data_IF_695873190835
#
_entry.id   IF_695873190835
#
_cell.length_a   1.000
_cell.length_b   1.000
_cell.length_c   1.000
_cell.angle_alpha   90.00
_cell.angle_beta   90.00
_cell.angle_gamma   90.00
#
_symmetry.space_group_name_H-M   'P 1'
#
loop_
_entity.id
_entity.type
_entity.pdbx_description
1 polymer ?
#
# COMPACT_ATOMS: atom_id res chain seq x y z
N UNK A 1 -6.74 -31.50 31.57
CA UNK A 1 -7.74 -32.92 32.40
C UNK A 1 -7.18 -34.09 32.08
N UNK A 2 -7.49 -35.22 32.69
CA UNK A 2 -7.12 -36.41 32.54
C UNK A 2 -7.78 -36.61 30.70
N UNK A 3 -6.74 -37.53 30.67
CA UNK A 3 -7.00 -37.87 29.33
C UNK A 3 -7.19 -36.79 28.08
N UNK A 4 -6.73 -35.82 28.75
CA UNK A 4 -6.24 -34.45 27.37
C UNK A 4 -4.49 -34.24 27.41
N UNK A 5 -3.76 -34.26 26.17
CA UNK A 5 -2.41 -34.07 25.86
C UNK A 5 -2.75 -32.14 25.16
N UNK A 6 -1.40 -31.78 25.32
CA UNK A 6 -1.62 -30.10 25.33
C UNK A 6 -0.95 -30.76 22.95
N UNK A 7 -1.86 -29.81 22.05
CA UNK A 7 -1.34 -30.20 20.53
C UNK A 7 0.23 -28.96 20.30
N UNK A 8 1.18 -30.23 21.12
CA UNK A 8 2.61 -29.67 20.83
C UNK A 8 3.30 -30.48 19.68
N UNK A 9 2.71 -31.62 19.16
CA UNK A 9 3.35 -32.64 18.39
C UNK A 9 3.51 -33.53 18.74
N UNK A 10 3.67 -33.98 19.75
CA UNK A 10 3.82 -35.35 20.40
C UNK A 10 2.64 -36.38 20.22
N UNK A 11 2.57 -37.27 20.77
CA UNK A 11 1.73 -38.46 20.42
C UNK A 11 0.38 -38.15 19.39
N UNK A 12 1.35 -38.28 18.18
CA UNK A 12 0.59 -38.21 16.94
C UNK A 12 -0.49 -37.24 16.93
N UNK A 13 -0.19 -36.32 17.43
CA UNK A 13 -1.45 -35.27 17.24
C UNK A 13 -0.74 -33.73 16.94
N UNK A 14 -1.34 -33.19 15.94
CA UNK A 14 -1.18 -31.74 15.54
C UNK A 14 0.13 -30.74 16.78
N UNK A 15 1.11 -29.86 16.11
CA UNK A 15 1.21 -28.92 16.93
C UNK A 15 0.80 -27.61 16.51
N UNK A 16 0.12 -26.98 17.56
CA UNK A 16 -0.87 -26.05 17.42
C UNK A 16 -0.69 -24.77 18.03
N UNK A 17 0.69 -24.94 18.64
CA UNK A 17 1.29 -23.88 19.17
C UNK A 17 2.05 -22.41 18.74
N UNK A 18 1.96 -21.51 18.87
CA UNK A 18 2.50 -20.09 18.18
C UNK A 18 1.80 -20.59 16.72
N UNK A 19 -0.09 -21.07 16.27
CA UNK A 19 -0.59 -20.89 15.21
C UNK A 19 -1.33 -20.30 15.26
N UNK A 20 -2.48 -19.88 14.24
CA UNK A 20 -3.63 -19.63 13.89
C UNK A 20 -3.77 -20.82 12.86
N UNK A 21 -5.53 -21.19 13.59
CA UNK A 21 -6.06 -22.62 13.45
C UNK A 21 -6.97 -22.12 11.81
N UNK A 22 -6.66 -22.45 10.72
CA UNK A 22 -7.69 -22.25 9.43
C UNK A 22 -8.29 -23.93 9.20
N UNK A 23 -9.53 -23.78 8.92
CA UNK A 23 -10.31 -24.30 8.32
C UNK A 23 -9.83 -25.03 6.79
N UNK A 24 -9.66 -26.65 6.57
CA UNK A 24 -9.72 -27.06 5.24
C UNK A 24 -10.90 -26.72 4.25
N UNK A 25 -10.37 -26.12 3.07
CA UNK A 25 -11.61 -25.92 1.97
C UNK A 25 -12.17 -26.99 1.70
N UNK A 26 -11.82 -28.19 1.93
CA UNK A 26 -12.50 -29.07 1.47
C UNK A 26 -12.47 -30.66 2.40
N UNK A 27 -13.63 -31.25 2.37
CA UNK A 27 -13.25 -32.83 3.47
C UNK A 27 -12.16 -33.52 2.64
N UNK A 28 -12.06 -33.87 1.19
CA UNK A 28 -10.49 -34.56 0.97
C UNK A 28 -9.52 -33.61 0.65
N UNK A 29 -9.64 -32.42 1.48
CA UNK A 29 -8.12 -32.03 1.71
C UNK A 29 -7.62 -32.21 3.12
N UNK A 30 -6.40 -33.60 2.68
CA UNK A 30 -5.43 -33.83 4.37
C UNK A 30 -5.06 -32.04 5.17
N UNK A 31 -5.65 -32.40 6.35
CA UNK A 31 -5.51 -30.99 7.21
C UNK A 31 -4.06 -30.99 7.49
N UNK A 32 -3.54 -29.81 8.43
CA UNK A 32 -1.82 -29.96 9.26
C UNK A 32 -0.88 -29.43 8.01
N UNK A 33 -1.42 -28.97 6.97
CA UNK A 33 -0.52 -27.98 6.36
C UNK A 33 -0.08 -26.60 7.15
N UNK A 34 1.26 -26.41 6.88
CA UNK A 34 1.26 -24.93 7.61
C UNK A 34 2.15 -23.79 7.07
N UNK A 35 1.75 -22.32 7.56
CA UNK A 35 2.28 -21.77 6.51
C UNK A 35 2.35 -19.95 7.26
N UNK A 36 2.10 -18.96 6.50
CA UNK A 36 2.04 -17.70 7.27
C UNK A 36 3.38 -17.28 7.95
N UNK A 37 2.83 -16.25 7.99
CA UNK A 37 4.63 -15.40 8.58
C UNK A 37 4.44 -14.51 9.75
N UNK A 38 4.94 -13.87 10.77
CA UNK A 38 5.00 -13.01 12.18
C UNK A 38 5.29 -11.82 11.22
N UNK A 39 6.53 -12.01 10.16
CA UNK A 39 7.29 -10.60 9.53
C UNK A 39 6.91 -10.57 8.00
N UNK A 40 6.87 -9.31 7.37
CA UNK A 40 6.81 -9.06 5.66
C UNK A 40 8.00 -8.43 5.59
N UNK A 41 8.55 -8.76 4.43
CA UNK A 41 9.63 -8.26 3.63
C UNK A 41 8.88 -7.25 2.48
N UNK A 42 9.66 -5.87 2.19
CA UNK A 42 8.95 -5.63 1.18
C UNK A 42 10.44 -5.74 -0.32
N UNK A 43 9.81 -6.08 -1.30
CA UNK A 43 11.06 -5.76 -2.62
C UNK A 43 11.01 -4.55 -2.65
N UNK A 44 11.88 -3.63 -3.06
CA UNK A 44 11.66 -2.43 -3.30
C UNK A 44 10.84 -2.53 -4.91
N UNK A 45 10.21 -1.52 -5.22
CA UNK A 45 9.25 -1.37 -6.36
C UNK A 45 8.77 0.47 -6.75
N UNK A 46 8.35 0.41 -7.57
CA UNK A 46 8.47 2.09 -7.77
C UNK A 46 6.35 2.20 -8.39
N UNK A 47 6.10 2.90 -7.88
CA UNK A 47 5.01 3.64 -8.62
C UNK A 47 5.03 4.69 -9.55
N UNK A 48 4.51 4.40 -10.76
CA UNK A 48 4.45 5.53 -11.95
C UNK A 48 3.10 6.32 -11.58
N UNK A 49 3.01 8.02 -11.47
CA UNK A 49 2.00 8.41 -11.42
C UNK A 49 1.19 8.47 -12.72
N UNK A 50 0.00 8.56 -13.04
CA UNK A 50 -0.39 8.88 -14.52
C UNK A 50 -0.10 10.05 -15.25
N UNK A 51 0.14 10.84 -16.08
CA UNK A 51 -0.07 12.04 -16.70
C UNK A 51 -1.30 13.15 -16.02
N UNK A 52 -0.40 14.23 -15.76
CA UNK A 52 -1.63 15.28 -15.20
C UNK A 52 -1.40 16.69 -16.06
N UNK A 53 -2.37 17.69 -16.46
CA UNK A 53 -2.09 18.39 -16.99
C UNK A 53 -2.00 19.67 -16.29
N UNK A 54 -1.79 20.88 -16.36
CA UNK A 54 -1.70 22.08 -16.20
C UNK A 54 -2.32 23.13 -16.86
N UNK A 55 -3.13 23.97 -16.44
CA UNK A 55 -4.26 24.95 -17.26
C UNK A 55 -3.45 26.63 -17.40
N UNK A 56 -2.71 26.72 -18.15
CA UNK A 56 -2.02 28.40 -17.97
C UNK A 56 -3.22 29.12 -18.04
N UNK A 57 -3.18 30.03 -17.27
CA UNK A 57 -4.12 31.27 -17.79
C UNK A 57 -2.91 32.35 -18.03
N UNK A 58 -3.57 33.34 -18.95
CA UNK A 58 -3.16 34.46 -19.27
C UNK A 58 -3.62 35.76 -18.45
N UNK A 59 -3.03 36.84 -18.11
CA UNK A 59 -3.37 37.80 -17.60
C UNK A 59 -3.05 38.98 -18.58
N UNK A 60 -3.84 39.94 -18.48
CA UNK A 60 -3.68 41.57 -19.33
C UNK A 60 -2.86 42.29 -18.36
N UNK A 61 -1.62 42.65 -18.85
CA UNK A 61 -0.92 43.64 -18.59
C UNK A 61 -1.35 45.03 -19.19
N UNK A 62 -2.17 45.45 -18.84
CA UNK A 62 -2.17 47.11 -19.38
C UNK A 62 -0.53 47.72 -19.19
N UNK A 63 0.12 47.95 -19.83
CA UNK A 63 1.41 49.35 -19.93
C UNK A 63 0.59 50.26 -19.56
N UNK A 64 1.12 51.19 -18.68
CA UNK A 64 0.67 52.50 -18.32
C UNK A 64 0.54 53.38 -19.48
N UNK A 65 -0.77 53.74 -19.62
CA UNK A 65 -1.38 54.41 -20.53
C UNK A 65 -1.05 56.46 -20.05
N UNK A 66 -0.33 57.11 -20.62
CA UNK A 66 -0.23 58.17 -20.13
C UNK A 66 -1.46 58.69 -21.38
N UNK A 67 -2.42 59.80 -19.99
CA UNK A 67 -3.30 60.50 -20.40
C UNK A 67 -3.10 61.55 -21.52
N UNK A 68 -4.30 60.66 -22.64
CA UNK A 68 -4.28 61.07 -24.11
C UNK A 68 -3.68 60.16 -25.27
N UNK A 69 -3.48 58.49 -24.35
CA UNK A 69 -3.25 57.40 -25.62
C UNK A 69 -4.46 56.82 -26.31
N UNK A 70 -4.56 56.11 -27.51
CA UNK A 70 -5.83 55.18 -27.80
C UNK A 70 -5.36 54.23 -27.69
N UNK A 71 -6.01 53.63 -26.76
CA UNK A 71 -6.36 51.70 -26.41
C UNK A 71 -6.06 51.09 -27.20
N UNK A 72 -4.85 50.62 -27.66
CA UNK A 72 -4.49 49.49 -28.74
C UNK A 72 -4.86 48.45 -27.56
N UNK A 73 -5.70 47.59 -28.01
CA UNK A 73 -6.02 46.19 -27.55
C UNK A 73 -4.87 45.12 -27.65
N UNK A 74 -3.49 45.02 -27.70
CA UNK A 74 -2.64 43.49 -28.39
C UNK A 74 -3.21 42.60 -27.26
N UNK A 75 -4.17 41.66 -28.01
CA UNK A 75 -5.06 40.67 -28.33
C UNK A 75 -3.57 40.02 -28.51
N UNK A 76 -2.72 39.27 -28.02
CA UNK A 76 -1.78 38.28 -27.88
C UNK A 76 -2.50 36.77 -27.23
N UNK A 77 -3.16 36.40 -28.14
CA UNK A 77 -3.45 34.90 -27.66
C UNK A 77 -2.19 33.91 -28.00
N UNK A 78 -1.61 34.05 -27.29
CA UNK A 78 -0.48 32.75 -26.99
C UNK A 78 -1.01 31.82 -26.50
N UNK A 79 -1.82 31.45 -27.73
CA UNK A 79 -2.47 29.44 -27.40
C UNK A 79 -0.88 28.72 -27.66
N UNK A 80 -0.07 29.05 -26.95
CA UNK A 80 0.91 27.98 -26.99
C UNK A 80 0.56 26.81 -26.16
N UNK A 81 0.23 25.73 -26.41
CA UNK A 81 0.10 24.86 -25.49
C UNK A 81 1.37 24.36 -24.97
N UNK A 82 1.86 24.94 -23.75
CA UNK A 82 3.15 24.54 -23.02
C UNK A 82 2.93 23.03 -22.35
N UNK A 83 3.22 22.05 -23.16
CA UNK A 83 3.34 20.58 -22.45
C UNK A 83 4.59 21.19 -21.60
N UNK A 84 4.28 21.23 -20.15
CA UNK A 84 5.08 21.41 -19.25
C UNK A 84 5.31 19.78 -18.38
N UNK A 85 5.93 18.66 -19.59
CA UNK A 85 6.23 17.67 -18.84
C UNK A 85 6.94 17.68 -17.40
N UNK A 86 6.16 17.68 -16.24
CA UNK A 86 6.83 17.33 -15.15
C UNK A 86 7.48 15.97 -14.94
N UNK A 87 8.17 15.60 -15.07
CA UNK A 87 8.78 14.18 -14.81
C UNK A 87 8.39 13.93 -13.12
N UNK A 88 7.08 13.65 -13.18
CA UNK A 88 6.60 13.34 -12.36
C UNK A 88 7.63 12.98 -10.83
N UNK A 89 7.19 13.62 -10.15
CA UNK A 89 8.02 13.53 -8.46
C UNK A 89 7.74 12.25 -7.97
N UNK A 90 9.01 11.00 -8.18
CA UNK A 90 9.09 10.07 -7.51
C UNK A 90 9.67 9.90 -5.98
N UNK A 91 8.34 10.55 -4.92
CA UNK A 91 8.05 10.28 -3.93
C UNK A 91 9.12 8.92 -3.03
N UNK A 92 10.12 8.56 -3.14
CA UNK A 92 10.36 7.57 -2.78
C UNK A 92 11.08 7.43 -1.19
N UNK A 93 9.87 6.41 -0.97
CA UNK A 93 10.14 6.05 0.67
C UNK A 93 10.48 4.54 0.73
N UNK A 94 11.36 4.46 0.74
CA UNK A 94 11.84 2.88 1.41
C UNK A 94 11.57 2.31 2.88
N UNK A 95 10.26 1.36 2.71
CA UNK A 95 10.07 0.32 3.82
C UNK A 95 10.80 -0.83 3.35
N UNK A 96 11.74 -1.15 4.14
CA UNK A 96 12.52 -2.38 3.91
C UNK A 96 11.87 -3.93 3.97
N UNK A 97 11.22 -3.97 5.37
CA UNK A 97 10.11 -5.00 5.97
C UNK A 97 9.62 -4.25 7.50
N UNK A 98 8.63 -5.31 7.77
CA UNK A 98 8.17 -5.39 9.22
C UNK A 98 8.12 -5.65 9.68
N UNK A 99 8.78 -6.30 11.07
CA UNK A 99 9.25 -7.17 11.78
C UNK A 99 8.67 -8.09 12.88
N UNK A 100 7.27 -7.42 12.96
CA UNK A 100 6.08 -7.89 13.39
C UNK A 100 4.35 -7.40 12.53
N UNK A 101 4.06 -8.63 12.14
CA UNK A 101 2.56 -8.08 11.65
C UNK A 101 1.62 -8.27 12.25
N UNK A 102 1.63 -9.41 13.51
CA UNK A 102 0.72 -9.58 14.48
C UNK A 102 -0.18 -8.96 15.05
N UNK A 103 -1.49 -9.00 14.90
CA UNK A 103 -2.18 -7.88 16.21
C UNK A 103 -2.23 -7.87 17.79
N UNK A 104 -2.62 -7.51 18.41
CA UNK A 104 -3.03 -7.62 19.93
C UNK A 104 -3.64 -8.69 19.91
N UNK A 105 -2.83 -9.71 20.84
CA UNK A 105 -3.51 -11.28 21.32
C UNK A 105 -3.60 -11.42 22.47
N UNK A 106 -4.24 -12.36 22.78
CA UNK A 106 -3.46 -13.63 24.18
C UNK A 106 -3.49 -14.74 23.48
N UNK A 107 -2.41 -15.34 24.47
CA UNK A 107 -1.92 -16.77 24.18
C UNK A 107 -3.44 -17.65 25.00
N UNK A 108 -3.56 -18.65 24.11
CA UNK A 108 -4.30 -19.82 23.97
C UNK A 108 -3.76 -21.09 24.03
N UNK A 109 -4.14 -21.97 24.93
CA UNK A 109 -3.17 -23.37 24.41
C UNK A 109 -4.20 -24.61 23.85
N UNK A 110 -4.28 -25.01 23.01
CA UNK A 110 -5.23 -26.31 22.35
C UNK A 110 -4.70 -27.43 22.88
N UNK A 111 -5.99 -28.38 23.58
CA UNK A 111 -5.85 -29.65 24.20
C UNK A 111 -6.54 -30.76 23.38
N UNK A 112 -6.03 -32.00 22.99
CA UNK A 112 -6.58 -32.97 22.07
C UNK A 112 -6.73 -34.02 22.92
N UNK A 113 -7.97 -35.09 23.50
CA UNK A 113 -8.45 -35.69 23.98
C UNK A 113 -7.27 -37.24 23.30
N UNK A 114 -7.05 -38.19 24.43
CA UNK A 114 -5.97 -39.33 24.46
C UNK A 114 -6.95 -40.40 24.24
#
# INVERSE_FOLDING_TARGET
>A
PAGYVICDGGNSIPNLLTRFVQGVATAGTNPGTTGGSTSKSHVSHTHTMGTHRHDAHSYIRLANLTSGSTEVIFSSTSATAHSLEDPGDTNSRTVTAHSDIRPLFYDIAYLMKT
#
